data_IF_944173557193
#
_entry.id   IF_944173557193
#
_cell.length_a   1.000
_cell.length_b   1.000
_cell.length_c   1.000
_cell.angle_alpha   90.00
_cell.angle_beta   90.00
_cell.angle_gamma   90.00
#
_symmetry.space_group_name_H-M   'P 1'
#
loop_
_entity.id
_entity.type
_entity.pdbx_description
1 polymer ?
#
# COMPACT_ATOMS: atom_id res chain seq x y z
N UNK A 1 -19.78 -19.55 38.47
CA UNK A 1 -20.43 -19.18 37.52
C UNK A 1 -19.22 -18.01 37.05
N UNK A 2 -18.86 -18.14 37.12
CA UNK A 2 -16.93 -17.18 37.24
C UNK A 2 -16.17 -17.19 35.82
N UNK A 3 -16.52 -18.30 34.31
CA UNK A 3 -15.34 -19.08 33.83
C UNK A 3 -15.64 -18.17 31.98
N UNK A 4 -16.66 -17.98 32.16
CA UNK A 4 -17.37 -17.20 30.67
C UNK A 4 -16.42 -15.60 30.25
N UNK A 5 -16.25 -14.77 31.71
CA UNK A 5 -15.68 -14.00 31.35
C UNK A 5 -14.04 -13.78 31.16
N UNK A 6 -13.30 -14.70 31.48
CA UNK A 6 -12.15 -15.41 31.68
C UNK A 6 -11.53 -16.02 30.38
N UNK A 7 -12.63 -16.60 29.75
CA UNK A 7 -12.55 -17.41 28.15
C UNK A 7 -12.35 -15.97 26.71
N UNK A 8 -13.73 -15.24 27.12
CA UNK A 8 -13.31 -13.82 26.47
C UNK A 8 -12.30 -13.22 26.27
N UNK A 9 -11.70 -13.08 27.47
CA UNK A 9 -10.73 -12.11 27.91
C UNK A 9 -9.38 -12.72 27.17
N UNK A 10 -9.09 -14.06 27.71
CA UNK A 10 -8.69 -14.52 26.97
C UNK A 10 -8.28 -15.06 25.46
N UNK A 11 -9.59 -14.84 24.59
CA UNK A 11 -9.70 -15.40 23.37
C UNK A 11 -9.53 -13.53 22.71
N UNK A 12 -10.04 -12.59 23.19
CA UNK A 12 -9.53 -11.79 22.45
C UNK A 12 -7.80 -10.96 23.00
N UNK A 13 -6.90 -11.15 24.08
CA UNK A 13 -5.60 -11.47 24.11
C UNK A 13 -4.62 -12.21 23.04
N UNK A 14 -5.55 -13.07 22.99
CA UNK A 14 -4.65 -14.11 21.64
C UNK A 14 -4.96 -13.38 20.56
N UNK A 15 -6.43 -12.68 19.93
CA UNK A 15 -6.39 -11.95 18.91
C UNK A 15 -5.50 -10.84 18.75
N UNK A 16 -5.42 -9.91 19.84
CA UNK A 16 -4.62 -8.87 19.71
C UNK A 16 -3.20 -9.17 19.30
N UNK A 17 -2.52 -10.09 20.26
CA UNK A 17 -1.19 -10.23 20.18
C UNK A 17 -1.03 -11.04 18.80
N UNK A 18 -1.66 -11.46 17.69
CA UNK A 18 -1.71 -12.32 16.44
C UNK A 18 -1.53 -11.02 15.45
N UNK A 19 -2.81 -9.94 15.68
CA UNK A 19 -2.81 -8.68 14.87
C UNK A 19 -1.38 -8.18 14.93
N UNK A 20 -0.81 -7.87 16.30
CA UNK A 20 0.40 -7.10 16.98
C UNK A 20 1.72 -8.06 16.20
N UNK A 21 1.60 -9.17 15.92
CA UNK A 21 2.57 -9.67 14.93
C UNK A 21 2.44 -9.70 13.40
N UNK A 22 1.04 -9.71 13.18
CA UNK A 22 0.93 -9.27 11.60
C UNK A 22 1.17 -7.90 11.26
N UNK A 23 0.77 -7.05 11.94
CA UNK A 23 1.09 -5.59 12.18
C UNK A 23 2.99 -5.38 12.07
N UNK A 24 3.41 -6.25 12.54
CA UNK A 24 5.43 -5.96 13.34
C UNK A 24 6.16 -6.74 11.44
N UNK A 25 5.25 -7.83 11.13
CA UNK A 25 5.75 -8.36 9.96
C UNK A 25 5.76 -7.07 8.75
N UNK A 26 4.00 -6.55 8.81
CA UNK A 26 3.75 -5.72 7.84
C UNK A 26 4.87 -4.78 8.27
N UNK A 27 5.21 -3.74 8.91
CA UNK A 27 6.29 -2.50 8.76
C UNK A 27 7.07 -2.98 8.85
N UNK A 28 8.00 -3.89 9.18
CA UNK A 28 9.17 -4.59 9.22
C UNK A 28 9.27 -4.79 7.31
N UNK A 29 7.87 -5.34 7.07
CA UNK A 29 8.45 -5.19 5.02
C UNK A 29 8.06 -4.63 4.34
N UNK A 30 7.53 -3.53 5.33
CA UNK A 30 6.68 -1.80 4.19
C UNK A 30 7.77 -1.32 3.52
N UNK A 31 9.15 -1.07 4.07
CA UNK A 31 9.86 -0.25 3.25
C UNK A 31 10.24 -0.50 2.35
N UNK A 32 10.61 -2.29 1.86
CA UNK A 32 10.93 -2.85 0.21
C UNK A 32 9.70 -2.60 -0.27
N UNK A 33 8.66 -2.87 0.48
CA UNK A 33 7.23 -2.45 -0.60
C UNK A 33 7.12 -1.16 -1.25
N UNK A 34 7.68 -0.05 -0.63
CA UNK A 34 7.17 0.97 -1.13
C UNK A 34 8.26 1.41 -2.26
N UNK A 35 9.38 0.68 -1.56
CA UNK A 35 10.30 1.11 -3.15
C UNK A 35 10.10 0.34 -4.09
N UNK A 36 9.20 -0.95 -4.10
CA UNK A 36 8.66 -1.75 -5.46
C UNK A 36 7.51 -1.35 -5.99
N UNK A 37 7.09 -0.32 -5.20
CA UNK A 37 5.82 0.39 -5.54
C UNK A 37 6.41 2.00 -6.41
N UNK A 38 7.34 2.32 -6.21
CA UNK A 38 8.36 3.55 -6.30
C UNK A 38 9.23 2.96 -8.03
N UNK A 39 9.94 2.22 -7.89
CA UNK A 39 9.83 1.25 -8.98
C UNK A 39 8.73 0.87 -10.31
N UNK A 40 7.92 0.39 -10.14
CA UNK A 40 7.07 0.49 -10.56
C UNK A 40 6.16 1.51 -11.01
N UNK A 41 6.29 2.27 -10.26
CA UNK A 41 5.49 4.02 -11.15
C UNK A 41 7.10 4.62 -12.15
N UNK A 42 8.51 4.32 -11.82
CA UNK A 42 9.21 4.81 -12.85
C UNK A 42 9.16 3.93 -13.79
N UNK A 43 8.70 3.07 -13.80
CA UNK A 43 8.45 1.86 -15.06
C UNK A 43 7.62 2.41 -15.96
N UNK A 44 6.57 2.80 -15.16
CA UNK A 44 5.00 3.21 -15.83
C UNK A 44 5.39 4.32 -17.11
N UNK A 45 6.28 4.45 -17.13
CA UNK A 45 6.80 6.03 -17.63
C UNK A 45 7.50 5.51 -19.30
N UNK A 46 8.09 4.50 -19.12
CA UNK A 46 9.38 3.41 -20.03
C UNK A 46 8.49 3.85 -21.72
N UNK A 47 9.68 3.88 -22.19
CA UNK A 47 9.30 3.76 -23.64
C UNK A 47 8.94 2.54 -24.26
N UNK A 48 8.69 1.46 -23.73
CA UNK A 48 8.46 0.55 -24.14
C UNK A 48 6.40 0.35 -23.41
N UNK A 49 5.25 0.89 -24.54
CA UNK A 49 4.04 1.11 -24.19
C UNK A 49 3.17 -0.48 -23.19
N UNK A 50 3.80 -1.55 -23.87
CA UNK A 50 3.11 -2.43 -23.16
C UNK A 50 3.91 -3.02 -22.16
N UNK A 51 5.13 -2.66 -21.89
CA UNK A 51 5.82 -3.23 -20.31
C UNK A 51 5.41 -1.44 -19.19
N UNK A 52 5.49 -0.07 -20.21
CA UNK A 52 4.86 0.64 -19.10
C UNK A 52 2.98 0.56 -18.71
N UNK A 53 2.26 0.08 -19.46
CA UNK A 53 1.20 -0.35 -19.12
C UNK A 53 1.52 -1.50 -17.93
N UNK A 54 1.93 -2.36 -18.02
CA UNK A 54 1.58 -3.89 -17.20
C UNK A 54 2.48 -3.12 -15.84
N UNK A 55 3.91 -2.34 -16.22
CA UNK A 55 4.18 -1.52 -14.71
C UNK A 55 3.07 -0.36 -14.07
N UNK A 56 2.12 0.31 -14.93
CA UNK A 56 1.24 1.52 -14.18
C UNK A 56 -0.35 0.38 -13.68
N UNK A 57 -0.22 -1.21 -14.16
CA UNK A 57 -1.22 -1.61 -13.29
C UNK A 57 -0.67 -2.05 -12.58
N UNK A 58 0.28 -3.21 -12.43
CA UNK A 58 1.14 -3.54 -10.89
C UNK A 58 1.27 -2.71 -9.66
N UNK A 59 1.48 -1.15 -10.43
CA UNK A 59 1.34 -0.21 -9.26
C UNK A 59 0.13 0.07 -8.69
N UNK A 60 -1.04 0.24 -9.41
CA UNK A 60 -1.96 0.50 -9.00
C UNK A 60 -2.49 -0.73 -8.20
N UNK A 61 -2.41 -1.55 -8.68
CA UNK A 61 -2.81 -2.74 -7.92
C UNK A 61 -1.92 -2.97 -6.51
N UNK A 62 -1.17 -2.85 -6.31
CA UNK A 62 -0.14 -2.73 -5.36
C UNK A 62 -0.66 -1.25 -4.40
N UNK A 63 -0.71 0.10 -4.65
CA UNK A 63 -1.49 0.85 -4.33
C UNK A 63 -2.93 0.54 -3.43
N UNK A 64 -3.79 -0.38 -4.15
CA UNK A 64 -5.27 -0.94 -3.61
C UNK A 64 -4.81 -1.53 -2.70
N UNK A 65 -3.71 -2.80 -2.69
CA UNK A 65 -3.75 -3.94 -1.94
C UNK A 65 -3.20 -3.14 -0.42
N UNK A 66 -2.42 -2.19 -0.77
CA UNK A 66 -1.69 -1.02 0.23
C UNK A 66 -2.78 -0.37 1.01
N UNK A 67 -4.15 0.27 0.57
CA UNK A 67 -5.28 1.02 0.88
C UNK A 67 -6.03 -0.40 1.73
N UNK A 68 -6.31 -1.21 1.55
CA UNK A 68 -7.05 -1.64 1.73
C UNK A 68 -6.37 -2.90 3.16
N UNK A 69 -5.29 -3.15 3.07
CA UNK A 69 -4.77 -3.86 4.42
C UNK A 69 -4.38 -3.20 5.78
N UNK A 70 -3.67 -1.68 5.42
CA UNK A 70 -3.72 -0.77 6.30
C UNK A 70 -4.60 -0.50 7.40
N UNK A 71 -6.00 -0.46 7.04
CA UNK A 71 -6.75 -0.14 8.04
C UNK A 71 -6.77 -1.63 8.83
N UNK A 72 -6.85 -2.52 8.82
CA UNK A 72 -7.09 -3.94 9.43
C UNK A 72 -6.41 -3.59 10.59
N UNK A 73 -5.18 -3.20 9.94
CA UNK A 73 -3.23 -3.15 11.09
C UNK A 73 -3.60 -1.98 11.91
N UNK A 74 -4.68 -1.35 11.28
CA UNK A 74 -4.40 0.30 12.23
C UNK A 74 -3.33 1.08 11.38
N UNK A 75 -3.56 1.11 10.85
CA UNK A 75 -3.02 2.45 9.87
C UNK A 75 -3.55 3.09 9.02
N UNK A 76 -4.69 3.34 9.51
CA UNK A 76 -5.89 3.93 8.89
C UNK A 76 -5.10 5.56 7.96
N UNK A 77 -4.13 6.26 7.92
CA UNK A 77 -3.61 7.26 7.18
C UNK A 77 -2.91 6.51 6.17
N UNK A 78 -2.06 5.84 6.37
CA UNK A 78 -1.41 5.14 5.24
C UNK A 78 -2.07 4.55 4.19
N UNK A 79 -3.60 3.84 4.78
CA UNK A 79 -4.45 3.30 3.85
C UNK A 79 -4.87 4.49 3.51
N UNK A 80 -5.45 5.46 3.73
CA UNK A 80 -6.18 6.82 3.08
C UNK A 80 -4.71 7.44 2.21
N UNK A 81 -3.90 7.29 2.07
CA UNK A 81 -2.97 8.15 0.99
C UNK A 81 -2.78 7.47 0.02
N UNK A 82 -2.37 6.12 0.42
CA UNK A 82 -2.47 4.78 -0.73
C UNK A 82 -3.31 4.82 -1.31
N UNK A 83 -4.87 5.22 -0.66
CA UNK A 83 -5.95 4.90 -1.74
C UNK A 83 -5.68 6.28 -2.61
N UNK A 84 -5.53 7.79 -2.45
CA UNK A 84 -5.45 8.76 -3.05
C UNK A 84 -4.39 8.66 -4.37
N UNK A 85 -3.06 7.83 -3.88
CA UNK A 85 -2.28 7.75 -4.89
C UNK A 85 -2.89 6.55 -5.99
N UNK A 86 -3.65 5.68 -5.47
CA UNK A 86 -4.10 4.57 -6.62
C UNK A 86 -5.58 5.58 -7.50
N UNK A 87 -6.21 6.37 -7.01
CA UNK A 87 -6.94 7.40 -7.81
C UNK A 87 -5.99 7.95 -8.31
N UNK A 88 -4.55 9.09 -8.36
CA UNK A 88 -4.13 9.33 -9.71
C UNK A 88 -3.40 8.55 -10.63
N UNK A 89 -3.47 7.61 -10.09
CA UNK A 89 -2.46 6.52 -11.26
C UNK A 89 -3.74 6.63 -11.82
N UNK A 90 -4.82 5.93 -11.50
CA UNK A 90 -5.97 5.86 -12.22
C UNK A 90 -6.50 7.00 -13.34
N UNK A 91 -6.37 8.42 -12.18
CA UNK A 91 -6.87 9.79 -13.28
C UNK A 91 -5.96 9.78 -14.30
N UNK A 92 -4.34 10.17 -14.34
CA UNK A 92 -3.07 10.46 -15.25
C UNK A 92 -2.83 9.21 -16.33
N UNK A 93 -3.40 8.01 -16.51
CA UNK A 93 -3.04 7.00 -17.38
C UNK A 93 -3.61 7.99 -18.72
N UNK A 94 -2.68 7.58 -20.06
CA UNK A 94 -2.14 7.78 -21.44
C UNK A 94 -3.43 6.73 -22.36
N UNK A 95 -3.02 6.90 -23.50
CA UNK A 95 -3.70 6.44 -24.27
C UNK A 95 -2.83 5.05 -24.65
N UNK A 96 -2.76 3.86 -24.28
CA UNK A 96 -1.78 2.83 -24.55
C UNK A 96 -1.20 2.65 -22.60
N UNK A 97 -2.05 3.27 -21.55
CA UNK A 97 -1.97 2.55 -20.56
C UNK A 97 -0.78 2.41 -19.20
N UNK A 98 0.32 3.50 -19.81
CA UNK A 98 0.86 4.15 -19.29
C UNK A 98 0.79 5.07 -18.66
N UNK A 99 1.90 6.16 -17.99
CA UNK A 99 1.84 7.11 -16.96
C UNK A 99 2.84 8.40 -17.98
N UNK A 100 2.52 9.42 -17.73
CA UNK A 100 3.44 10.33 -18.13
C UNK A 100 4.47 10.63 -17.08
N UNK A 101 5.86 11.21 -17.69
CA UNK A 101 7.05 10.95 -16.70
C UNK A 101 6.68 12.21 -16.10
N UNK A 102 6.32 13.12 -15.52
CA UNK A 102 5.94 13.67 -14.92
C UNK A 102 4.97 13.53 -13.56
N UNK A 103 3.94 12.61 -14.17
CA UNK A 103 3.07 12.20 -13.41
C UNK A 103 3.87 10.89 -12.46
N UNK A 104 4.54 10.57 -13.03
CA UNK A 104 5.77 8.61 -12.70
C UNK A 104 6.17 9.61 -11.27
N UNK A 105 6.90 10.92 -12.00
CA UNK A 105 7.89 11.22 -10.99
C UNK A 105 7.39 11.85 -10.11
N UNK A 106 6.28 12.70 -9.58
CA UNK A 106 5.35 12.80 -8.63
C UNK A 106 4.75 11.83 -7.85
N UNK A 107 4.62 10.56 -8.31
CA UNK A 107 3.98 9.34 -7.65
C UNK A 107 5.52 8.78 -6.84
N UNK A 108 6.62 8.62 -7.67
CA UNK A 108 7.53 8.26 -6.88
C UNK A 108 7.87 8.65 -5.36
N UNK A 109 8.40 10.05 -5.65
CA UNK A 109 8.09 10.68 -4.32
C UNK A 109 7.24 10.79 -3.25
N UNK A 110 6.18 10.27 -3.89
CA UNK A 110 4.85 10.84 -2.52
C UNK A 110 4.73 9.19 -2.19
N UNK A 111 5.03 7.92 -3.02
CA UNK A 111 4.58 6.93 -2.65
C UNK A 111 6.16 6.49 -1.71
N UNK A 112 7.76 7.36 -1.92
CA UNK A 112 8.67 6.81 -0.62
C UNK A 112 8.12 7.08 0.94
N UNK A 113 7.38 8.92 0.20
CA UNK A 113 6.80 10.23 1.40
C UNK A 113 5.35 9.13 1.94
N UNK A 114 4.80 7.46 1.75
CA UNK A 114 4.31 6.93 2.26
C UNK A 114 4.91 6.58 4.20
N UNK A 115 5.91 6.43 4.07
CA UNK A 115 6.88 6.07 5.25
C UNK A 115 6.62 6.95 6.15
N UNK A 116 6.10 8.38 5.97
CA UNK A 116 5.71 8.91 7.30
C UNK A 116 4.69 8.93 7.87
N UNK A 117 3.93 8.05 7.02
CA UNK A 117 1.99 7.39 7.52
C UNK A 117 2.10 6.08 8.54
N UNK A 118 3.55 5.76 9.30
CA UNK A 118 3.53 4.40 10.07
C UNK A 118 3.08 4.94 11.35
N UNK A 119 3.21 5.86 11.92
CA UNK A 119 1.64 6.45 13.24
C UNK A 119 0.61 6.11 13.33
#
# INVERSE_FOLDING_TARGET
>A
MTDMTTDNEQARARTAQRIAAVRARFLAGLGDRLAQLAEAAHAASGPDAAAAAAAGDSLRLGLHNLAGASPTLGLLELGRRAAQLEKRVIASRVAGGGLPSDASGELVRDILALVESRD
#
